data_IF_570990422344
#
_entry.id   IF_570990422344
#
_cell.length_a   1.000
_cell.length_b   1.000
_cell.length_c   1.000
_cell.angle_alpha   90.00
_cell.angle_beta   90.00
_cell.angle_gamma   90.00
#
_symmetry.space_group_name_H-M   'P 1'
#
loop_
_entity.id
_entity.type
_entity.pdbx_description
1 polymer ?
#
# COMPACT_ATOMS: atom_id res chain seq x y z
N UNK A 1 -81.78 9.21 -13.98
CA UNK A 1 -80.77 9.79 -13.26
C UNK A 1 -81.23 10.97 -13.18
N UNK A 2 -81.45 11.64 -11.88
CA UNK A 2 -82.17 12.92 -11.71
C UNK A 2 -82.51 13.54 -10.19
N UNK A 3 -81.98 12.62 -9.41
CA UNK A 3 -82.32 13.25 -8.43
C UNK A 3 -81.36 13.90 -7.10
N UNK A 4 -80.12 13.50 -8.01
CA UNK A 4 -78.69 14.26 -7.21
C UNK A 4 -77.92 15.48 -7.17
N UNK A 5 -78.73 15.59 -8.15
CA UNK A 5 -77.91 17.52 -9.01
C UNK A 5 -78.58 18.43 -7.61
N UNK A 6 -79.55 17.97 -7.87
CA UNK A 6 -80.55 19.24 -7.10
C UNK A 6 -80.32 19.30 -5.67
N UNK A 7 -79.84 18.11 -5.10
CA UNK A 7 -79.70 18.14 -3.48
C UNK A 7 -78.10 18.66 -3.34
N UNK A 8 -77.58 18.17 -4.35
CA UNK A 8 -76.17 19.09 -4.11
C UNK A 8 -76.15 20.26 -4.45
N UNK A 9 -76.69 21.11 -5.09
CA UNK A 9 -76.52 22.08 -5.44
C UNK A 9 -77.10 23.05 -4.36
N UNK A 10 -78.12 22.32 -3.57
CA UNK A 10 -79.23 23.36 -2.01
C UNK A 10 -78.38 22.70 -0.94
N UNK A 11 -77.04 21.94 -1.35
CA UNK A 11 -76.32 21.58 -0.32
C UNK A 11 -75.07 22.88 -0.20
N UNK A 12 -74.53 23.19 -1.47
CA UNK A 12 -73.69 23.90 -1.66
C UNK A 12 -74.23 25.50 -0.82
N UNK A 13 -75.68 26.08 -1.48
CA UNK A 13 -75.94 27.24 -1.37
C UNK A 13 -76.11 27.18 0.03
N UNK A 14 -76.89 25.87 1.02
CA UNK A 14 -76.73 26.47 2.92
C UNK A 14 -75.48 26.03 3.59
N UNK A 15 -74.07 25.29 2.70
CA UNK A 15 -72.85 25.23 3.29
C UNK A 15 -72.23 26.92 3.19
N UNK A 16 -72.38 27.45 1.65
CA UNK A 16 -72.13 28.83 1.36
C UNK A 16 -72.76 30.10 2.36
N UNK A 17 -73.94 29.68 2.53
CA UNK A 17 -74.75 30.71 3.59
C UNK A 17 -74.29 30.93 5.14
N UNK A 18 -73.65 29.21 5.32
CA UNK A 18 -73.90 29.22 7.04
C UNK A 18 -72.21 29.69 6.70
N UNK A 19 -71.28 29.38 6.30
CA UNK A 19 -69.96 30.11 6.10
C UNK A 19 -69.90 31.66 6.07
N UNK A 20 -70.95 32.06 5.51
CA UNK A 20 -71.01 33.47 5.33
C UNK A 20 -71.64 34.26 6.45
N UNK A 21 -72.23 33.96 6.98
CA UNK A 21 -72.91 34.21 8.54
C UNK A 21 -72.29 33.39 9.39
N UNK A 22 -71.55 32.66 9.70
CA UNK A 22 -70.11 32.40 10.60
C UNK A 22 -69.12 33.14 10.42
N UNK A 23 -68.86 34.29 8.91
CA UNK A 23 -67.68 34.78 9.10
C UNK A 23 -66.54 34.23 8.40
N UNK A 24 -66.36 32.81 8.36
CA UNK A 24 -65.64 32.22 8.03
C UNK A 24 -64.96 32.60 6.73
N UNK A 25 -63.86 32.45 6.39
CA UNK A 25 -63.24 32.09 4.60
C UNK A 25 -64.54 31.27 3.67
N UNK A 26 -65.20 31.47 2.93
CA UNK A 26 -65.35 30.85 1.67
C UNK A 26 -64.62 30.41 0.74
N UNK A 27 -63.87 29.21 0.62
CA UNK A 27 -63.10 28.63 -0.02
C UNK A 27 -63.38 27.55 -0.92
N UNK A 28 -62.89 27.38 -1.72
CA UNK A 28 -62.99 25.82 -2.72
C UNK A 28 -62.93 24.36 -1.37
N UNK A 29 -62.27 24.75 -0.75
CA UNK A 29 -61.83 23.67 0.24
C UNK A 29 -62.42 23.66 1.51
N UNK A 30 -63.35 25.01 2.07
CA UNK A 30 -64.07 25.04 3.47
C UNK A 30 -65.18 24.67 2.85
N UNK A 31 -65.90 25.36 1.70
CA UNK A 31 -67.18 25.00 1.00
C UNK A 31 -67.62 23.17 0.55
N UNK A 32 -66.44 22.70 -0.16
CA UNK A 32 -66.65 21.29 -0.09
C UNK A 32 -66.25 20.47 1.41
N UNK A 33 -65.76 20.76 2.35
CA UNK A 33 -65.80 19.86 2.99
C UNK A 33 -67.51 20.12 4.27
N UNK A 34 -67.70 21.75 3.98
CA UNK A 34 -68.97 21.58 4.51
C UNK A 34 -70.14 21.12 4.14
N UNK A 35 -70.32 21.57 2.35
CA UNK A 35 -70.99 20.43 1.77
C UNK A 35 -71.22 19.00 1.28
N UNK A 36 -69.68 18.59 1.77
CA UNK A 36 -69.76 17.25 1.60
C UNK A 36 -69.88 16.39 -0.24
N UNK A 37 -69.34 17.88 -0.85
CA UNK A 37 -69.55 17.54 -2.57
C UNK A 37 -67.90 17.53 -3.17
N UNK A 38 -68.07 16.93 -4.21
CA UNK A 38 -66.36 17.08 -4.88
C UNK A 38 -65.65 18.34 -4.71
N UNK A 39 -64.13 18.38 -5.19
CA UNK A 39 -63.69 19.90 -4.96
C UNK A 39 -63.91 20.60 -6.53
N UNK A 40 -64.38 19.91 -7.67
CA UNK A 40 -65.09 20.43 -8.73
C UNK A 40 -66.34 21.62 -8.66
N UNK A 41 -67.04 20.25 -8.12
CA UNK A 41 -68.51 20.80 -7.91
C UNK A 41 -68.74 22.15 -7.00
N UNK A 42 -67.83 21.77 -6.14
CA UNK A 42 -67.40 22.97 -5.10
C UNK A 42 -66.67 24.11 -6.26
N UNK A 43 -66.02 24.14 -6.72
CA UNK A 43 -65.66 25.38 -7.36
C UNK A 43 -66.04 25.85 -8.68
N UNK A 44 -66.62 24.80 -9.43
CA UNK A 44 -68.03 25.55 -10.49
C UNK A 44 -69.25 26.01 -9.81
N UNK A 45 -69.56 25.72 -8.60
CA UNK A 45 -70.35 26.80 -7.70
C UNK A 45 -69.92 27.79 -7.59
N UNK A 46 -68.62 28.03 -7.06
CA UNK A 46 -68.35 29.28 -6.29
C UNK A 46 -67.86 30.19 -8.08
N UNK A 47 -67.45 29.48 -9.02
CA UNK A 47 -67.04 29.99 -10.49
C UNK A 47 -68.50 30.99 -10.53
N UNK A 48 -69.90 30.22 -10.51
CA UNK A 48 -70.92 30.34 -11.29
C UNK A 48 -71.52 31.67 -9.73
N UNK A 49 -71.54 31.51 -8.51
CA UNK A 49 -72.38 31.76 -7.31
C UNK A 49 -71.90 32.77 -6.47
N UNK A 50 -70.27 32.89 -6.77
CA UNK A 50 -69.70 33.87 -5.56
C UNK A 50 -70.19 35.34 -6.26
N UNK A 51 -70.22 36.81 -5.28
CA UNK A 51 -70.47 37.59 -5.58
C UNK A 51 -69.41 38.26 -5.71
N UNK A 52 -68.54 38.99 -6.91
CA UNK A 52 -67.82 39.51 -7.35
C UNK A 52 -67.04 39.78 -6.04
N UNK A 53 -65.57 39.43 -5.53
CA UNK A 53 -65.02 40.48 -4.68
C UNK A 53 -64.56 41.42 -5.18
N UNK A 54 -64.82 43.03 -4.97
CA UNK A 54 -64.59 44.12 -5.13
C UNK A 54 -62.98 44.47 -4.58
N UNK A 55 -61.68 43.21 -4.77
CA UNK A 55 -60.68 43.48 -4.55
C UNK A 55 -59.80 44.15 -5.43
N UNK A 56 -59.43 45.47 -4.76
CA UNK A 56 -58.43 46.98 -5.68
C UNK A 56 -57.29 45.81 -6.01
N UNK A 57 -57.20 46.22 -7.27
CA UNK A 57 -56.20 45.37 -7.73
C UNK A 57 -54.90 45.82 -6.97
N UNK A 58 -53.66 44.55 -7.18
CA UNK A 58 -52.44 45.14 -6.16
C UNK A 58 -51.89 46.44 -7.29
N UNK A 59 -51.47 47.29 -6.55
CA UNK A 59 -50.70 48.58 -7.25
C UNK A 59 -49.47 48.21 -7.51
N UNK A 60 -49.36 47.44 -8.56
CA UNK A 60 -47.77 47.23 -9.38
C UNK A 60 -47.22 48.12 -9.84
N UNK A 61 -47.62 48.96 -9.94
CA UNK A 61 -47.22 50.90 -10.67
C UNK A 61 -46.30 51.33 -9.49
N UNK A 62 -46.67 51.07 -8.86
CA UNK A 62 -46.10 51.66 -7.10
C UNK A 62 -45.44 50.61 -6.41
N UNK A 63 -45.25 49.43 -6.53
CA UNK A 63 -44.51 48.40 -6.03
C UNK A 63 -43.11 47.94 -6.77
N UNK A 64 -43.53 47.72 -7.82
CA UNK A 64 -42.40 47.62 -8.48
C UNK A 64 -41.04 48.55 -8.38
N UNK A 65 -41.39 49.87 -8.71
CA UNK A 65 -39.97 51.04 -8.58
C UNK A 65 -39.51 50.53 -6.76
N UNK A 66 -40.44 49.90 -6.04
CA UNK A 66 -39.54 50.24 -4.34
C UNK A 66 -39.08 48.60 -4.37
N UNK A 67 -39.70 47.44 -5.58
CA UNK A 67 -39.29 46.04 -4.49
C UNK A 67 -38.29 45.59 -5.99
N UNK A 68 -37.99 45.93 -6.95
CA UNK A 68 -37.52 45.99 -8.06
C UNK A 68 -36.16 46.14 -7.50
N UNK A 69 -35.31 47.06 -6.77
CA UNK A 69 -33.62 47.65 -6.66
C UNK A 69 -33.90 46.24 -5.43
N UNK A 70 -34.56 46.26 -4.30
CA UNK A 70 -34.36 45.39 -3.12
C UNK A 70 -34.71 44.12 -3.38
N UNK A 71 -34.92 43.24 -5.21
CA UNK A 71 -35.16 42.14 -5.21
C UNK A 71 -33.56 41.60 -5.85
N UNK A 72 -33.52 43.30 -6.59
CA UNK A 72 -32.05 42.68 -7.78
C UNK A 72 -31.06 42.47 -6.76
N UNK A 73 -30.84 43.70 -5.43
CA UNK A 73 -29.94 43.80 -3.98
C UNK A 73 -30.12 42.62 -3.54
N UNK A 74 -30.96 41.85 -3.03
CA UNK A 74 -30.78 40.48 -2.42
C UNK A 74 -30.44 39.11 -3.56
N UNK A 75 -30.74 39.21 -4.71
CA UNK A 75 -30.38 38.20 -5.60
C UNK A 75 -28.60 38.78 -5.55
N UNK A 76 -27.98 39.65 -6.04
CA UNK A 76 -26.66 40.23 -6.05
C UNK A 76 -26.34 39.64 -4.69
N UNK A 77 -26.54 40.11 -3.51
CA UNK A 77 -26.02 39.61 -1.90
C UNK A 77 -26.14 37.84 -2.20
N UNK A 78 -26.89 37.35 -2.17
CA UNK A 78 -27.23 35.81 -2.64
C UNK A 78 -25.69 34.98 -3.61
N UNK A 79 -25.56 36.30 -4.83
CA UNK A 79 -24.95 35.76 -5.76
C UNK A 79 -23.25 35.63 -4.85
N UNK A 80 -23.07 36.70 -4.29
CA UNK A 80 -21.83 37.10 -3.43
C UNK A 80 -21.66 36.16 -2.39
N UNK A 81 -22.52 35.92 -1.20
CA UNK A 81 -22.78 34.54 -0.67
C UNK A 81 -21.73 33.50 -1.27
N UNK A 82 -22.95 33.02 -1.93
CA UNK A 82 -22.21 32.04 -2.86
C UNK A 82 -21.17 31.67 -3.71
N UNK A 83 -20.77 33.10 -4.14
CA UNK A 83 -19.11 33.05 -4.65
C UNK A 83 -18.15 32.96 -3.58
N UNK A 84 -18.54 33.84 -2.46
CA UNK A 84 -17.28 33.66 -1.65
C UNK A 84 -17.38 32.21 -0.61
N UNK A 85 -18.41 31.27 -0.58
CA UNK A 85 -18.57 30.24 -0.23
C UNK A 85 -17.72 28.81 -0.95
N UNK A 86 -18.02 29.53 -2.30
CA UNK A 86 -17.08 28.22 -3.41
C UNK A 86 -16.05 28.81 -3.70
N UNK A 87 -15.54 30.21 -3.41
CA UNK A 87 -13.94 30.65 -3.01
C UNK A 87 -13.07 30.09 -2.32
N UNK A 88 -14.30 29.93 -0.71
CA UNK A 88 -13.59 29.12 0.41
C UNK A 88 -13.43 27.75 0.29
N UNK A 89 -14.42 26.59 -0.21
CA UNK A 89 -14.17 25.93 -0.51
C UNK A 89 -13.34 25.14 -1.56
N UNK A 90 -12.81 26.39 -2.59
CA UNK A 90 -11.55 26.05 -3.95
C UNK A 90 -10.61 26.06 -2.99
N UNK A 91 -10.12 27.25 -2.55
CA UNK A 91 -8.99 27.56 -1.10
C UNK A 91 -8.67 25.91 -0.41
N UNK A 92 -9.72 25.81 0.00
CA UNK A 92 -9.20 24.10 1.29
C UNK A 92 -9.43 23.45 -0.02
N UNK A 93 -9.82 22.68 -0.99
CA UNK A 93 -8.98 21.79 -1.93
C UNK A 93 -8.29 22.09 -2.49
N UNK A 94 -7.70 23.56 -2.83
CA UNK A 94 -6.18 23.56 -4.16
C UNK A 94 -5.20 23.69 -2.26
N UNK A 95 -5.42 24.08 -1.40
CA UNK A 95 -4.47 23.40 -0.11
C UNK A 95 -4.14 21.66 0.31
N UNK A 96 -5.00 21.17 0.09
CA UNK A 96 -5.10 20.22 0.41
C UNK A 96 -4.88 19.11 -1.09
N UNK A 97 -4.82 19.56 -2.44
CA UNK A 97 -4.08 19.06 -3.51
C UNK A 97 -2.44 19.58 -3.20
N UNK A 98 -2.49 20.68 -2.64
CA UNK A 98 -1.23 21.09 -2.57
C UNK A 98 -0.34 20.17 -1.51
N UNK A 99 -0.80 19.78 0.10
CA UNK A 99 -0.08 19.68 0.60
C UNK A 99 -0.36 17.65 0.15
N UNK A 100 -1.23 17.21 -0.11
CA UNK A 100 -1.17 15.44 -0.86
C UNK A 100 0.36 15.70 -2.04
N UNK A 101 0.29 16.71 -2.72
CA UNK A 101 1.44 16.54 -3.71
C UNK A 101 2.64 17.36 -2.94
N UNK A 102 2.97 17.67 -1.89
CA UNK A 102 4.33 17.80 -1.06
C UNK A 102 4.57 16.22 -0.35
N UNK A 103 3.09 15.70 0.23
CA UNK A 103 3.99 13.94 0.58
C UNK A 103 4.18 13.44 -0.47
N UNK A 104 3.45 13.12 -1.86
CA UNK A 104 3.88 12.31 -2.70
C UNK A 104 5.22 12.53 -3.11
N UNK A 105 5.79 13.33 -3.04
CA UNK A 105 7.40 14.09 -3.62
C UNK A 105 7.99 13.52 -2.25
N UNK A 106 7.32 13.86 -0.90
CA UNK A 106 8.48 13.61 0.23
C UNK A 106 8.13 11.58 -0.12
N UNK A 107 7.04 11.10 -0.83
CA UNK A 107 7.58 9.93 -0.31
C UNK A 107 8.33 9.00 -1.55
N UNK A 108 8.28 9.79 -2.76
CA UNK A 108 9.21 9.66 -4.10
C UNK A 108 10.57 9.80 -3.45
N UNK A 109 11.01 10.57 -2.84
CA UNK A 109 12.45 10.82 -2.61
C UNK A 109 12.93 9.19 -1.58
N UNK A 110 12.03 9.38 -0.49
CA UNK A 110 12.00 7.80 0.42
C UNK A 110 12.37 6.95 -0.42
N UNK A 111 11.47 6.28 -1.35
CA UNK A 111 11.62 4.94 -2.10
C UNK A 111 12.77 5.32 -2.92
N UNK A 112 12.68 6.24 -3.41
CA UNK A 112 14.96 6.67 -4.37
C UNK A 112 15.68 5.86 -3.50
N UNK A 113 15.61 6.68 -2.33
CA UNK A 113 16.69 6.59 -0.92
C UNK A 113 16.33 5.03 -0.83
N UNK A 114 15.29 4.14 -0.71
CA UNK A 114 15.01 2.75 -0.08
C UNK A 114 15.97 1.81 -1.06
N UNK A 115 15.20 2.71 -2.67
CA UNK A 115 15.79 1.86 -3.84
C UNK A 115 17.40 1.42 -3.64
N UNK A 116 17.82 2.94 -3.86
CA UNK A 116 19.89 2.94 -3.46
C UNK A 116 20.51 1.99 -2.67
N UNK A 117 19.39 1.99 -1.67
CA UNK A 117 20.07 1.12 -0.35
C UNK A 117 19.88 -0.55 -0.28
N UNK A 118 18.85 -0.67 -1.20
CA UNK A 118 18.72 -1.98 -1.54
C UNK A 118 19.95 -2.17 -2.77
N UNK A 119 20.26 -1.72 -3.68
CA UNK A 119 21.07 -1.96 -4.56
C UNK A 119 22.59 -1.93 -4.26
N UNK A 120 22.71 -1.25 -3.26
CA UNK A 120 24.13 -1.66 -2.09
C UNK A 120 23.85 -2.47 -1.43
N UNK A 121 23.11 -3.00 -0.70
CA UNK A 121 23.06 -4.22 0.29
C UNK A 121 23.15 -5.26 -0.78
N UNK A 122 22.82 -5.17 -2.30
CA UNK A 122 22.88 -6.50 -3.61
C UNK A 122 24.25 -6.37 -3.60
N UNK A 123 24.94 -5.31 -4.21
CA UNK A 123 26.13 -4.75 -4.25
C UNK A 123 27.13 -5.76 -3.11
N UNK A 124 26.62 -5.67 -1.71
CA UNK A 124 27.85 -5.81 -0.99
C UNK A 124 27.06 -7.51 -0.77
N UNK A 125 26.28 -7.90 -1.26
CA UNK A 125 26.20 -9.34 -0.76
C UNK A 125 27.15 -10.06 -1.64
N UNK A 126 26.72 -9.60 -3.40
CA UNK A 126 27.28 -10.05 -4.11
C UNK A 126 28.92 -10.24 -4.12
N UNK A 127 29.77 -9.28 -3.15
CA UNK A 127 30.91 -9.43 -2.96
C UNK A 127 31.27 -9.85 -2.07
N UNK A 128 30.76 -10.26 -0.99
CA UNK A 128 30.63 -11.62 0.36
C UNK A 128 30.97 -12.83 -0.28
N UNK A 129 29.62 -13.39 -1.32
CA UNK A 129 29.87 -14.20 -1.62
C UNK A 129 30.70 -14.35 -2.94
N UNK A 130 31.42 -13.81 -3.42
CA UNK A 130 32.72 -13.39 -4.00
C UNK A 130 33.85 -13.91 -3.28
N UNK A 131 33.75 -12.79 -2.34
CA UNK A 131 35.01 -13.11 -0.93
C UNK A 131 34.59 -14.26 -0.48
N UNK A 132 33.94 -15.36 0.11
CA UNK A 132 33.48 -16.48 0.18
C UNK A 132 33.98 -17.71 -0.44
N UNK A 133 33.69 -17.31 -1.72
CA UNK A 133 33.73 -18.73 -2.66
C UNK A 133 35.90 -18.00 -2.94
N UNK A 134 36.33 -17.21 -3.22
CA UNK A 134 37.66 -17.26 -3.00
C UNK A 134 38.29 -17.83 -1.98
N UNK A 135 37.48 -17.38 -0.35
CA UNK A 135 38.44 -18.44 0.94
C UNK A 135 37.89 -19.51 0.63
N UNK A 136 36.77 -20.33 0.03
CA UNK A 136 36.68 -21.64 0.10
C UNK A 136 37.84 -22.28 -1.08
N UNK A 137 37.45 -21.43 -1.76
CA UNK A 137 38.82 -22.11 -2.86
C UNK A 137 40.28 -22.38 -2.27
N UNK A 138 40.60 -20.99 -1.56
CA UNK A 138 42.36 -21.10 -0.78
C UNK A 138 42.24 -21.63 0.20
N UNK A 139 41.47 -22.56 0.95
CA UNK A 139 41.16 -23.50 2.02
C UNK A 139 41.05 -24.62 0.91
N UNK A 140 40.60 -24.94 0.09
CA UNK A 140 40.88 -26.43 -0.92
C UNK A 140 42.18 -26.50 -0.74
N UNK A 141 42.70 -25.46 -1.78
CA UNK A 141 44.39 -25.55 -2.05
C UNK A 141 45.04 -26.17 -1.06
N UNK A 142 45.19 -25.36 0.31
CA UNK A 142 45.88 -25.43 1.66
C UNK A 142 45.69 -27.00 1.85
N UNK A 143 44.49 -27.59 1.59
CA UNK A 143 44.03 -28.87 2.08
C UNK A 143 44.98 -29.50 1.32
N UNK A 144 44.80 -29.72 0.03
CA UNK A 144 45.72 -30.32 -1.19
C UNK A 144 47.46 -30.21 -0.85
N UNK A 145 47.88 -29.10 -0.78
CA UNK A 145 49.41 -28.69 -0.35
C UNK A 145 49.20 -29.48 1.07
N UNK A 146 48.59 -29.11 2.08
CA UNK A 146 49.09 -30.24 2.95
C UNK A 146 48.55 -31.74 3.11
N UNK A 147 47.77 -31.85 2.62
CA UNK A 147 47.90 -33.72 2.25
C UNK A 147 49.10 -34.13 1.04
N UNK A 148 49.69 -33.17 0.20
CA UNK A 148 50.66 -33.56 -0.73
C UNK A 148 51.83 -33.39 0.56
N UNK A 149 52.31 -32.68 1.12
CA UNK A 149 53.19 -32.80 2.14
C UNK A 149 53.44 -33.77 3.62
N UNK A 150 52.14 -34.33 3.83
CA UNK A 150 51.66 -35.18 4.60
C UNK A 150 52.40 -36.51 3.71
N UNK A 151 52.58 -37.01 2.55
CA UNK A 151 52.43 -37.93 1.65
C UNK A 151 53.93 -37.93 1.73
N UNK A 152 54.36 -36.65 0.93
CA UNK A 152 56.00 -36.59 0.67
C UNK A 152 56.76 -37.08 1.63
N UNK A 153 56.31 -36.47 3.21
CA UNK A 153 56.81 -36.93 4.55
C UNK A 153 56.78 -38.24 4.99
N UNK A 154 55.78 -38.79 4.24
CA UNK A 154 55.62 -40.58 4.81
C UNK A 154 56.83 -41.34 3.89
N UNK A 155 56.75 -41.06 2.37
CA UNK A 155 57.62 -41.43 1.47
C UNK A 155 58.97 -40.96 2.02
N UNK A 156 59.48 -40.10 2.61
CA UNK A 156 61.03 -39.91 2.61
C UNK A 156 61.46 -40.53 3.93
N UNK A 157 60.40 -40.54 4.98
CA UNK A 157 60.70 -41.72 6.01
C UNK A 157 60.81 -42.79 5.62
N UNK A 158 59.52 -43.37 5.08
CA UNK A 158 59.84 -44.81 4.69
C UNK A 158 61.23 -45.25 3.74
N UNK A 159 61.75 -44.05 2.95
CA UNK A 159 63.15 -44.16 2.18
C UNK A 159 64.15 -43.64 3.09
N UNK A 160 64.16 -43.29 3.98
CA UNK A 160 64.84 -43.31 5.24
C UNK A 160 65.39 -44.42 6.09
N UNK A 161 63.94 -45.04 6.57
CA UNK A 161 64.22 -46.39 7.10
C UNK A 161 64.98 -47.57 6.15
N UNK A 162 64.44 -47.29 4.90
CA UNK A 162 64.75 -48.26 4.05
C UNK A 162 66.61 -48.43 3.83
N UNK A 163 66.96 -47.23 3.99
CA UNK A 163 68.57 -46.65 3.94
C UNK A 163 69.00 -47.17 4.78
N UNK A 164 68.38 -47.13 6.20
CA UNK A 164 68.89 -47.58 7.45
C UNK A 164 69.19 -49.30 7.58
N UNK A 165 67.96 -49.49 7.05
CA UNK A 165 68.35 -50.97 7.15
C UNK A 165 69.37 -51.94 6.08
N UNK A 166 69.20 -50.98 4.62
CA UNK A 166 70.97 -51.45 4.06
C UNK A 166 72.07 -51.63 4.24
N UNK A 167 72.02 -49.96 4.97
CA UNK A 167 73.19 -49.73 6.03
C UNK A 167 73.87 -50.74 6.47
N UNK A 168 72.63 -51.21 7.74
CA UNK A 168 73.00 -52.21 8.60
C UNK A 168 72.94 -53.53 7.72
N UNK A 169 72.72 -54.12 7.50
CA UNK A 169 72.94 -55.48 6.49
C UNK A 169 74.05 -55.04 5.92
N UNK A 170 74.65 -54.29 5.31
CA UNK A 170 76.46 -53.80 4.69
C UNK A 170 77.40 -53.97 5.67
N UNK A 171 76.62 -53.36 7.37
CA UNK A 171 77.78 -53.28 8.39
C UNK A 171 77.48 -54.83 8.88
N UNK A 172 76.88 -55.77 8.80
CA UNK A 172 76.67 -56.39 9.56
C UNK A 172 77.62 -57.50 8.54
N UNK A 173 77.38 -58.00 7.02
CA UNK A 173 77.87 -58.47 5.94
C UNK A 173 79.97 -57.98 5.88
N UNK A 174 79.47 -56.64 6.58
CA UNK A 174 81.73 -55.85 6.83
C UNK A 174 82.11 -56.92 7.62
N UNK A 175 80.94 -56.98 8.72
CA UNK A 175 81.58 -57.49 10.44
C UNK A 175 81.95 -59.09 10.11
N UNK A 176 80.80 -59.25 9.51
CA UNK A 176 80.96 -61.16 9.65
C UNK A 176 82.20 -62.13 8.41
N UNK A 177 82.29 -60.91 7.07
CA UNK A 177 83.69 -60.88 6.44
C UNK A 177 85.10 -60.75 6.75
N UNK A 178 85.10 -59.66 7.79
CA UNK A 178 86.33 -59.57 9.18
C UNK A 178 86.22 -60.37 9.70
N UNK A 179 85.60 -61.13 10.51
CA UNK A 179 85.46 -62.12 11.44
C UNK A 179 86.11 -63.50 10.81
N UNK A 180 85.59 -63.86 9.45
CA UNK A 180 86.10 -64.79 8.55
C UNK A 180 87.54 -64.38 8.12
N UNK A 181 87.88 -63.49 7.88
CA UNK A 181 89.23 -62.99 7.63
C UNK A 181 90.12 -63.09 8.58
N UNK A 182 89.77 -62.64 9.52
CA UNK A 182 90.35 -63.01 11.03
C UNK A 182 91.10 -64.13 11.56
N UNK A 183 89.64 -65.06 11.01
CA UNK A 183 89.62 -66.87 11.41
C UNK A 183 91.04 -66.83 10.62
N UNK A 184 90.79 -67.00 9.01
CA UNK A 184 91.78 -67.65 8.41
C UNK A 184 93.28 -67.11 8.73
N UNK A 185 93.55 -65.78 8.68
CA UNK A 185 94.70 -65.30 9.25
C UNK A 185 95.27 -66.07 10.85
N UNK A 186 93.94 -66.12 11.51
CA UNK A 186 94.81 -67.06 12.45
C UNK A 186 95.04 -68.55 12.68
N UNK A 187 94.15 -69.11 11.22
CA UNK A 187 94.83 -70.37 11.54
C UNK A 187 95.80 -70.68 10.44
N UNK A 188 96.08 -69.79 9.35
CA UNK A 188 97.54 -69.46 9.23
C UNK A 188 98.87 -69.36 10.11
N UNK A 189 98.86 -68.53 10.95
CA UNK A 189 99.62 -68.21 11.68
C UNK A 189 99.76 -69.50 12.88
N UNK A 190 98.77 -70.04 13.54
CA UNK A 190 98.58 -71.26 14.09
C UNK A 190 99.65 -71.98 13.32
N UNK A 191 99.41 -72.78 11.77
CA UNK A 191 100.33 -73.51 11.14
C UNK A 191 101.46 -73.69 10.43
N UNK A 192 101.74 -72.12 10.89
CA UNK A 192 103.33 -71.60 10.66
C UNK A 192 104.10 -71.89 11.55
N UNK A 193 103.46 -72.04 12.99
CA UNK A 193 104.31 -72.14 14.18
C UNK A 193 104.55 -73.47 14.88
N UNK A 194 103.67 -74.64 13.75
CA UNK A 194 103.87 -76.17 14.40
C UNK A 194 104.86 -76.23 13.10
N UNK A 195 105.94 -75.60 12.37
CA UNK A 195 106.68 -76.05 11.68
C UNK A 195 107.78 -75.59 12.24
N UNK A 196 108.30 -74.44 12.99
CA UNK A 196 109.31 -74.61 13.84
C UNK A 196 109.57 -75.45 14.73
#
# INVERSE_FOLDING_TARGET
MAPKTTAAAAALADAFAALTVEGLPVTVRSLRERAKVSTDAASEWLRTNRPARDVSPVPTEVLAPVLDPLWSAAVAAARDEQAETDAAERAVLVQAEADALAELAFTVTRLEAAENAVDQLRAKLDHMTDERAAAEAARDEQQSIAAQALRDAADARAAAHSAELLAAEAQATARTLREILDTLRRDAQAESKDQD
#
